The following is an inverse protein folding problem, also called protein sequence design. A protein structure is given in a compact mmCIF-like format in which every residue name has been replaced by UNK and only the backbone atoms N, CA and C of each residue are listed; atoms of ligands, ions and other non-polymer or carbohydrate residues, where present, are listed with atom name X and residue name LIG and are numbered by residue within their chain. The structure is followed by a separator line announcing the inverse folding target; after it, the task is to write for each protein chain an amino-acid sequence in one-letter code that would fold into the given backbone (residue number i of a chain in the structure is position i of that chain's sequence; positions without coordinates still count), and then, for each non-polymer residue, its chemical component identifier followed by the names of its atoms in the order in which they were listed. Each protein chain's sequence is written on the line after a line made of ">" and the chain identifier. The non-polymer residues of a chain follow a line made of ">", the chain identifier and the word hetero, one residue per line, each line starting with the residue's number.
data_IF_573630168766
#
_entry.id   IF_573630168766
#
_cell.length_a   1.000
_cell.length_b   1.000
_cell.length_c   1.000
_cell.angle_alpha   90.00
_cell.angle_beta   90.00
_cell.angle_gamma   90.00
#
_symmetry.space_group_name_H-M   'P 1'
#
loop_
_entity.id
_entity.type
_entity.pdbx_description
1 polymer ?
#
# COMPACT_ATOMS: atom_id res chain seq x y z
N UNK A 1 -8.75 0.02 -23.49
CA UNK A 1 -7.91 -0.66 -21.90
C UNK A 1 -7.05 -1.23 -23.36
N UNK A 2 -5.88 -0.70 -23.05
CA UNK A 2 -4.67 -1.10 -23.40
C UNK A 2 -4.24 -1.98 -22.55
N UNK A 3 -4.10 -3.53 -22.86
CA UNK A 3 -3.26 -4.43 -22.08
C UNK A 3 -1.57 -4.15 -22.18
N UNK A 4 -1.30 -3.11 -21.82
CA UNK A 4 0.27 -3.15 -21.95
C UNK A 4 0.81 -4.88 -21.82
N UNK A 5 1.21 -4.85 -22.78
CA UNK A 5 2.63 -6.45 -23.55
C UNK A 5 3.21 -6.04 -22.85
N UNK A 6 3.68 -6.92 -21.64
CA UNK A 6 5.17 -7.07 -21.15
C UNK A 6 5.89 -7.20 -22.32
N UNK A 7 6.94 -6.35 -22.60
CA UNK A 7 8.22 -6.55 -23.44
C UNK A 7 8.97 -7.15 -22.65
N UNK A 8 8.93 -8.45 -23.14
CA UNK A 8 10.12 -9.29 -22.60
C UNK A 8 11.49 -8.85 -23.77
N UNK A 9 11.58 -8.00 -23.26
CA UNK A 9 13.04 -7.20 -24.09
C UNK A 9 14.07 -7.49 -22.54
N UNK A 10 15.19 -7.81 -22.87
CA UNK A 10 16.73 -7.46 -21.97
C UNK A 10 16.67 -6.57 -21.54
N UNK A 11 16.69 -4.83 -22.77
CA UNK A 11 16.41 -3.89 -21.84
C UNK A 11 15.63 -3.22 -21.27
N UNK A 12 14.34 -4.07 -20.91
CA UNK A 12 12.97 -3.82 -20.29
C UNK A 12 13.64 -5.13 -18.57
N UNK A 13 14.45 -5.94 -18.96
CA UNK A 13 14.78 -6.84 -17.50
C UNK A 13 15.85 -5.82 -17.19
N UNK A 14 16.87 -5.57 -17.57
CA UNK A 14 18.08 -4.22 -17.61
C UNK A 14 17.70 -2.62 -16.82
N UNK A 15 16.45 -2.35 -17.33
CA UNK A 15 15.99 -0.95 -16.74
C UNK A 15 14.52 -0.80 -16.09
N UNK A 16 13.67 -1.95 -16.13
CA UNK A 16 12.50 -2.02 -15.54
C UNK A 16 11.49 -0.60 -16.17
N UNK A 17 11.13 -0.30 -15.34
CA UNK A 17 10.02 0.54 -15.60
C UNK A 17 10.72 1.94 -16.10
N UNK A 18 11.67 2.01 -16.13
CA UNK A 18 12.45 3.28 -17.25
C UNK A 18 12.99 2.79 -18.00
N UNK A 19 12.69 1.68 -18.74
CA UNK A 19 13.06 1.51 -20.00
C UNK A 19 12.90 2.65 -21.30
N UNK A 20 11.45 3.79 -21.15
CA UNK A 20 11.38 4.91 -21.76
C UNK A 20 12.55 5.63 -21.54
N UNK A 21 13.09 5.73 -20.48
CA UNK A 21 14.20 6.53 -19.74
C UNK A 21 15.33 6.42 -20.32
N UNK A 22 15.78 4.95 -20.48
CA UNK A 22 17.61 4.97 -21.14
C UNK A 22 17.23 5.25 -22.61
N UNK A 23 15.76 4.49 -23.03
CA UNK A 23 15.87 4.83 -24.67
C UNK A 23 16.31 6.68 -25.15
N UNK A 24 15.12 7.38 -24.72
CA UNK A 24 15.49 8.86 -24.40
C UNK A 24 16.83 9.55 -23.74
N UNK A 25 17.36 8.66 -23.03
CA UNK A 25 18.51 9.55 -22.36
C UNK A 25 19.58 8.92 -23.01
N UNK A 26 19.94 7.47 -24.03
CA UNK A 26 20.60 7.48 -24.34
C UNK A 26 20.43 7.90 -26.37
N UNK A 27 19.32 8.15 -26.76
CA UNK A 27 18.83 8.46 -28.11
C UNK A 27 18.43 7.38 -28.78
N UNK A 28 18.18 6.17 -28.41
CA UNK A 28 17.93 5.23 -28.91
C UNK A 28 17.90 4.22 -28.67
N UNK A 29 17.45 2.97 -28.83
CA UNK A 29 16.89 1.41 -28.19
C UNK A 29 17.81 0.43 -27.76
N UNK A 30 18.97 0.63 -29.37
CA UNK A 30 20.11 -0.30 -29.39
C UNK A 30 21.52 0.48 -28.59
N UNK A 31 21.37 1.44 -28.95
CA UNK A 31 22.18 2.83 -27.56
C UNK A 31 22.13 2.59 -25.70
N UNK A 32 20.59 2.25 -25.84
CA UNK A 32 20.38 2.15 -24.35
C UNK A 32 20.82 0.81 -23.84
N UNK A 33 20.21 -0.41 -24.51
CA UNK A 33 21.04 -1.55 -25.00
C UNK A 33 22.48 -2.30 -24.29
N UNK A 34 23.36 -1.34 -25.25
CA UNK A 34 25.07 -1.35 -25.14
C UNK A 34 25.42 -0.56 -23.99
N UNK A 35 24.66 0.34 -23.67
CA UNK A 35 25.02 1.37 -22.34
C UNK A 35 24.82 0.01 -21.06
N UNK A 36 23.70 -0.08 -20.59
CA UNK A 36 23.46 -1.09 -19.51
C UNK A 36 23.41 -1.81 -19.85
N UNK A 37 23.88 -3.37 -20.45
CA UNK A 37 23.96 -4.47 -20.48
C UNK A 37 25.53 -4.21 -20.12
N UNK A 38 26.42 -3.61 -20.77
CA UNK A 38 28.05 -3.08 -19.97
C UNK A 38 28.28 -2.83 -18.48
N UNK A 39 27.51 -2.15 -17.97
CA UNK A 39 27.28 -2.07 -16.75
C UNK A 39 27.47 -3.11 -16.06
N UNK A 40 27.94 -2.84 -14.68
CA UNK A 40 28.07 -4.08 -13.27
C UNK A 40 26.59 -3.43 -13.15
N UNK A 41 25.84 -4.28 -11.85
CA UNK A 41 24.76 -4.40 -11.78
C UNK A 41 24.27 -3.30 -10.59
N UNK A 42 25.47 -2.89 -9.63
CA UNK A 42 25.34 -2.01 -8.59
C UNK A 42 25.20 -0.57 -9.67
N UNK A 43 26.56 -0.38 -10.65
CA UNK A 43 26.04 0.97 -11.07
C UNK A 43 25.29 0.94 -12.36
N UNK A 44 24.28 0.10 -12.96
CA UNK A 44 22.84 0.35 -13.35
C UNK A 44 21.89 1.10 -12.81
N UNK A 45 21.97 0.22 -11.08
CA UNK A 45 20.89 0.56 -10.17
C UNK A 45 21.39 2.08 -9.66
N UNK A 46 22.65 2.68 -10.17
CA UNK A 46 22.75 3.95 -9.64
C UNK A 46 21.75 5.21 -10.99
N UNK A 47 22.16 4.72 -11.79
CA UNK A 47 21.64 5.46 -13.08
C UNK A 47 20.36 4.98 -13.10
N UNK A 48 19.91 4.00 -13.00
CA UNK A 48 18.06 4.37 -12.16
C UNK A 48 18.05 4.87 -11.68
N UNK A 49 18.13 4.64 -10.32
CA UNK A 49 18.27 5.70 -9.10
C UNK A 49 18.16 7.44 -9.75
N UNK A 50 18.78 7.62 -10.46
CA UNK A 50 18.99 8.93 -10.89
C UNK A 50 17.70 9.16 -11.87
N UNK A 51 17.63 8.57 -12.65
CA UNK A 51 16.46 8.27 -13.71
C UNK A 51 15.43 8.48 -12.90
N UNK A 52 14.98 7.83 -11.79
CA UNK A 52 14.11 8.23 -11.20
C UNK A 52 13.66 9.45 -10.54
N UNK A 53 14.69 10.03 -9.90
CA UNK A 53 14.75 11.10 -9.28
C UNK A 53 14.45 12.19 -10.60
N UNK A 54 15.19 11.59 -11.62
CA UNK A 54 14.90 12.84 -12.93
C UNK A 54 13.24 13.30 -13.65
N UNK A 55 13.14 11.94 -13.57
CA UNK A 55 11.58 11.60 -13.89
C UNK A 55 10.26 12.02 -13.11
N UNK A 56 10.41 12.04 -11.60
CA UNK A 56 9.54 11.95 -10.98
C UNK A 56 9.61 13.22 -9.87
N UNK A 57 10.95 14.10 -9.87
CA UNK A 57 11.23 15.08 -8.93
C UNK A 57 12.03 16.23 -9.49
N UNK A 58 11.12 16.74 -10.61
CA UNK A 58 11.55 18.18 -10.99
C UNK A 58 12.14 19.14 -10.16
N UNK A 59 12.03 19.16 -8.88
CA UNK A 59 12.18 20.04 -8.23
C UNK A 59 13.12 20.23 -7.01
N UNK A 60 13.71 18.42 -7.09
CA UNK A 60 15.43 18.87 -6.40
C UNK A 60 16.38 18.48 -7.19
N UNK A 61 16.56 18.81 -8.17
CA UNK A 61 17.37 19.00 -8.62
C UNK A 61 18.17 20.06 -9.41
N UNK A 62 19.30 21.25 -8.17
CA UNK A 62 19.16 22.04 -8.91
C UNK A 62 19.76 22.94 -10.29
N UNK A 63 19.45 21.60 -10.76
CA UNK A 63 19.62 22.09 -12.39
C UNK A 63 18.66 21.00 -13.38
N UNK A 64 17.63 21.23 -14.12
CA UNK A 64 16.85 20.50 -15.03
C UNK A 64 17.90 19.91 -16.32
N UNK A 65 17.60 18.47 -16.59
CA UNK A 65 18.35 17.71 -17.40
C UNK A 65 18.95 18.14 -18.85
N UNK A 66 20.34 18.61 -18.47
CA UNK A 66 20.97 18.43 -19.81
C UNK A 66 21.38 17.03 -19.88
N UNK A 67 20.73 16.49 -20.92
CA UNK A 67 21.17 14.72 -20.87
C UNK A 67 22.81 14.60 -21.54
N UNK A 68 23.07 15.96 -22.38
CA UNK A 68 24.50 15.43 -23.04
C UNK A 68 25.37 15.51 -21.40
N UNK A 69 25.71 16.67 -20.73
CA UNK A 69 25.79 17.02 -19.42
C UNK A 69 26.20 14.86 -18.01
N UNK A 70 24.71 14.67 -18.45
CA UNK A 70 24.77 13.51 -17.81
C UNK A 70 24.97 12.20 -18.03
N UNK A 71 25.09 12.08 -19.55
CA UNK A 71 25.97 11.24 -20.21
C UNK A 71 27.23 11.42 -20.15
N UNK A 72 27.82 12.33 -19.92
CA UNK A 72 29.03 12.45 -20.36
C UNK A 72 29.77 12.00 -18.47
N UNK A 73 28.74 12.61 -17.40
CA UNK A 73 29.45 12.15 -16.30
C UNK A 73 28.90 10.47 -15.69
N UNK A 74 27.82 10.49 -16.34
CA UNK A 74 27.56 8.49 -16.38
C UNK A 74 29.06 8.04 -16.72
N UNK A 75 29.63 8.21 -18.09
CA UNK A 75 30.51 7.66 -18.23
C UNK A 75 32.11 7.95 -17.73
N UNK A 76 31.99 9.25 -16.96
CA UNK A 76 33.37 9.58 -16.45
C UNK A 76 33.32 9.54 -14.73
N UNK A 77 31.82 9.53 -14.63
CA UNK A 77 31.94 9.67 -12.56
C UNK A 77 32.32 8.82 -12.16
N UNK A 78 32.40 8.68 -10.50
CA UNK A 78 32.41 7.44 -10.07
C UNK A 78 30.94 7.30 -9.40
N UNK A 79 30.49 6.54 -9.02
CA UNK A 79 29.02 6.23 -8.52
C UNK A 79 28.78 6.91 -7.43
N UNK A 80 29.58 7.27 -6.57
CA UNK A 80 29.55 7.96 -5.40
C UNK A 80 29.39 9.40 -5.68
N UNK A 81 30.17 9.36 -6.62
CA UNK A 81 29.80 11.29 -7.12
C UNK A 81 28.80 11.59 -7.75
N UNK A 82 27.98 10.43 -8.81
CA UNK A 82 27.28 10.44 -9.68
C UNK A 82 25.70 10.59 -8.35
N UNK A 83 25.40 10.12 -7.30
CA UNK A 83 25.15 10.16 -6.33
C UNK A 83 24.46 11.29 -5.34
N UNK A 84 25.52 11.88 -5.39
CA UNK A 84 25.94 13.28 -4.69
C UNK A 84 25.26 14.48 -5.54
N UNK A 85 26.06 14.09 -6.79
CA UNK A 85 25.28 15.47 -8.01
C UNK A 85 23.88 15.04 -7.83
N UNK A 86 23.36 14.51 -8.05
CA UNK A 86 22.20 14.05 -7.83
C UNK A 86 21.18 14.02 -7.03
N UNK A 87 21.49 15.06 -5.67
CA UNK A 87 21.06 15.22 -4.47
C UNK A 87 20.67 14.04 -3.56
N UNK A 88 21.67 12.87 -3.52
CA UNK A 88 21.68 11.96 -2.64
C UNK A 88 22.51 12.01 -1.36
N UNK A 89 22.69 13.05 -1.28
CA UNK A 89 24.08 13.58 -0.32
C UNK A 89 23.96 12.81 1.13
N UNK A 90 22.93 13.11 1.51
CA UNK A 90 22.03 12.86 2.55
C UNK A 90 22.24 11.53 3.39
N UNK A 91 21.54 10.35 1.95
CA UNK A 91 21.28 9.27 1.70
C UNK A 91 22.68 7.97 2.24
N UNK A 92 22.55 7.96 3.43
CA UNK A 92 23.91 7.59 3.94
C UNK A 92 23.51 5.91 3.79
N UNK A 93 24.87 5.24 3.17
CA UNK A 93 24.72 3.48 2.74
C UNK A 93 24.00 3.55 1.34
N UNK A 94 23.80 4.27 0.40
CA UNK A 94 22.63 4.94 -0.80
C UNK A 94 23.39 3.32 -1.82
N UNK A 95 24.75 3.93 -2.08
CA UNK A 95 25.15 3.51 -2.70
C UNK A 95 25.17 1.69 -2.80
N UNK A 96 25.53 1.37 -1.59
CA UNK A 96 25.63 0.57 -0.64
C UNK A 96 24.31 -0.85 -1.06
N UNK A 97 23.20 -0.55 -0.85
CA UNK A 97 22.37 -0.75 -0.78
C UNK A 97 21.75 -0.79 -2.04
N UNK A 98 21.76 0.19 -3.42
CA UNK A 98 21.48 -0.38 -4.72
C UNK A 98 22.39 -1.30 -5.18
N UNK A 99 23.60 -1.82 -4.82
CA UNK A 99 24.51 -2.89 -4.82
C UNK A 99 23.57 -4.19 -3.90
N UNK A 100 22.55 -4.57 -3.80
CA UNK A 100 22.12 -5.16 -2.77
C UNK A 100 20.29 -5.64 -3.81
N UNK A 101 19.80 -5.14 -5.05
CA UNK A 101 19.13 -4.91 -5.28
C UNK A 101 19.07 -6.07 -6.72
N UNK A 102 18.09 -6.53 -6.92
CA UNK A 102 18.44 -7.78 -8.40
C UNK A 102 19.15 -7.46 -9.12
N UNK A 103 19.40 -8.05 -9.73
CA UNK A 103 20.27 -7.45 -11.66
C UNK A 103 19.14 -7.13 -12.24
N UNK A 104 17.85 -7.02 -12.00
CA UNK A 104 17.12 -6.50 -12.97
C UNK A 104 16.63 -5.16 -12.32
N UNK A 105 16.41 -4.24 -13.33
CA UNK A 105 15.44 -2.81 -12.84
C UNK A 105 14.01 -2.73 -11.97
N UNK A 106 13.90 -1.96 -11.55
CA UNK A 106 12.97 -2.15 -10.25
C UNK A 106 11.67 -2.01 -11.82
N UNK A 107 10.09 -2.51 -11.59
CA UNK A 107 9.20 -2.27 -11.97
C UNK A 107 8.66 -0.82 -12.11
N UNK A 108 8.66 -0.42 -10.21
CA UNK A 108 8.22 1.06 -10.35
C UNK A 108 9.76 1.66 -9.87
N UNK A 109 9.27 2.72 -10.70
CA UNK A 109 10.69 3.56 -10.58
C UNK A 109 10.82 4.91 -9.08
N UNK A 110 9.62 5.19 -8.47
CA UNK A 110 9.42 5.27 -7.17
C UNK A 110 10.09 4.64 -6.08
N UNK A 111 10.14 3.40 -6.04
CA UNK A 111 10.94 2.23 -4.79
C UNK A 111 12.66 2.50 -4.72
N UNK A 112 12.72 3.20 -5.87
CA UNK A 112 14.53 4.07 -5.66
C UNK A 112 14.80 5.28 -4.74
N UNK A 113 13.56 6.03 -5.11
CA UNK A 113 13.18 7.49 -3.98
C UNK A 113 12.60 6.86 -3.05
N UNK A 114 11.86 5.92 -2.31
CA UNK A 114 11.50 5.31 -1.64
C UNK A 114 12.90 4.55 -0.58
N UNK A 115 13.38 4.20 -1.53
CA UNK A 115 14.97 3.55 -0.78
C UNK A 115 15.61 5.00 -0.25
N UNK A 116 16.10 5.35 -1.07
CA UNK A 116 16.83 7.00 -0.64
C UNK A 116 16.34 7.25 0.82
N UNK A 117 14.93 7.68 0.32
CA UNK A 117 13.95 8.52 1.53
C UNK A 117 14.45 7.73 2.56
N UNK A 118 14.25 6.52 3.05
CA UNK A 118 14.22 5.51 3.68
C UNK A 118 15.62 5.27 4.71
N UNK A 119 16.79 5.52 3.90
CA UNK A 119 18.12 5.97 4.38
C UNK A 119 18.47 7.05 5.23
N UNK A 120 18.05 8.48 4.34
CA UNK A 120 17.86 9.70 4.78
C UNK A 120 17.30 10.14 6.24
N UNK A 121 16.22 9.42 5.77
CA UNK A 121 15.38 9.35 7.61
C UNK A 121 16.49 9.34 8.09
N UNK A 122 17.09 7.71 8.03
CA UNK A 122 17.78 6.68 9.09
C UNK A 122 17.04 5.92 10.15
N UNK A 123 17.46 5.95 11.73
CA UNK A 123 16.85 5.38 12.31
C UNK A 123 16.22 3.69 11.84
N UNK A 124 15.42 2.64 12.32
CA UNK A 124 15.20 1.31 12.42
C UNK A 124 15.06 1.14 11.03
N UNK A 125 14.76 1.38 9.87
CA UNK A 125 14.20 1.10 8.66
C UNK A 125 15.74 1.18 7.44
N UNK A 126 16.73 2.35 7.81
CA UNK A 126 17.89 2.32 7.71
C UNK A 126 18.66 1.16 8.32
N UNK A 127 18.76 1.21 9.56
CA UNK A 127 19.47 -0.60 9.56
C UNK A 127 18.78 -1.13 9.27
N UNK A 128 17.88 -1.69 9.22
CA UNK A 128 17.26 -3.06 8.76
C UNK A 128 17.44 -2.82 6.96
N UNK A 129 17.70 -2.06 6.26
CA UNK A 129 17.98 -1.84 4.72
C UNK A 129 19.62 -2.02 4.62
N UNK A 130 20.31 -1.41 6.07
CA UNK A 130 22.06 -1.54 6.05
C UNK A 130 22.29 -3.45 6.01
N UNK A 131 21.36 -3.44 7.10
CA UNK A 131 21.74 -5.34 7.19
C UNK A 131 20.99 -6.57 6.57
N UNK A 132 20.99 -6.15 5.52
CA UNK A 132 20.56 -7.06 4.60
C UNK A 132 21.45 -7.06 3.56
N UNK A 133 21.48 -8.50 3.12
CA UNK A 133 22.46 -8.58 2.21
C UNK A 133 21.72 -8.64 1.02
N UNK A 134 20.44 -8.82 0.84
CA UNK A 134 19.82 -8.50 -0.70
C UNK A 134 18.82 -7.85 -0.41
N UNK A 135 18.03 -7.09 -1.38
CA UNK A 135 16.74 -5.85 -1.07
C UNK A 135 15.91 -6.21 -1.93
N UNK A 136 14.54 -6.78 -1.98
CA UNK A 136 13.26 -6.71 -2.75
C UNK A 136 12.43 -5.85 -2.74
N UNK A 137 11.53 -5.29 -4.30
CA UNK A 137 11.36 -4.40 -4.12
C UNK A 137 9.90 -4.32 -2.87
N UNK A 138 9.37 -5.36 -2.62
CA UNK A 138 8.74 -5.30 -1.93
C UNK A 138 9.17 -5.17 -0.40
N UNK A 139 10.04 -5.32 -0.15
CA UNK A 139 10.62 -4.55 1.20
C UNK A 139 11.09 -3.38 1.23
N UNK A 140 11.45 -2.75 0.34
CA UNK A 140 10.99 -1.50 0.02
C UNK A 140 9.70 -0.42 0.36
N UNK A 141 9.01 -1.46 -0.49
CA UNK A 141 7.36 -1.06 -0.13
C UNK A 141 7.00 -1.04 1.01
N UNK A 142 7.35 -1.95 1.94
CA UNK A 142 6.60 -2.80 3.14
C UNK A 142 6.93 -1.48 3.89
N UNK A 143 8.26 -1.22 4.16
CA UNK A 143 8.88 -0.40 5.38
C UNK A 143 9.19 1.20 5.19
N UNK A 144 8.63 1.37 3.80
CA UNK A 144 8.61 2.99 3.30
C UNK A 144 6.95 3.12 3.93
N UNK A 145 5.86 2.36 3.89
CA UNK A 145 4.84 2.27 4.14
C UNK A 145 4.53 2.25 5.43
N UNK A 146 5.34 2.01 6.70
CA UNK A 146 5.03 2.03 7.89
C UNK A 146 5.34 2.88 8.77
N UNK A 147 5.02 3.70 9.73
CA UNK A 147 5.51 4.30 10.45
C UNK A 147 6.88 4.63 10.75
N UNK A 148 7.52 5.68 10.86
CA UNK A 148 9.02 5.71 11.48
C UNK A 148 9.32 4.91 12.29
N UNK A 149 8.66 4.92 13.43
CA UNK A 149 9.08 4.34 14.79
C UNK A 149 8.83 2.50 14.83
N UNK A 150 8.45 1.81 13.19
CA UNK A 150 7.97 0.96 12.92
C UNK A 150 8.75 -0.27 12.10
N UNK A 151 9.44 1.25 11.68
CA UNK A 151 10.31 0.23 10.61
C UNK A 151 10.74 -0.81 10.82
N UNK A 152 10.48 -1.87 10.96
CA UNK A 152 11.61 -2.48 11.66
C UNK A 152 11.79 -4.13 10.90
N UNK A 153 12.61 -4.66 10.60
CA UNK A 153 12.51 -6.02 9.76
C UNK A 153 11.93 -6.82 10.33
N UNK A 154 11.20 -7.40 11.71
CA UNK A 154 10.39 -8.19 12.10
C UNK A 154 8.83 -7.81 11.53
N UNK A 155 8.92 -7.05 11.56
CA UNK A 155 7.49 -6.47 11.07
C UNK A 155 6.90 -6.59 9.81
N UNK A 156 7.78 -5.88 9.04
CA UNK A 156 7.83 -5.79 7.80
C UNK A 156 8.15 -7.31 6.84
N UNK A 157 8.74 -8.28 8.16
CA UNK A 157 8.19 -9.70 7.38
C UNK A 157 7.09 -10.37 7.73
N UNK A 158 6.22 -10.07 8.98
CA UNK A 158 5.17 -10.41 9.35
C UNK A 158 4.14 -9.94 8.45
N UNK A 159 3.82 -8.72 8.11
CA UNK A 159 3.32 -8.11 6.92
C UNK A 159 3.02 -9.05 5.54
N UNK A 160 4.25 -9.79 5.08
CA UNK A 160 4.47 -10.52 3.84
C UNK A 160 3.78 -11.59 4.02
N UNK A 161 3.59 -12.45 4.79
CA UNK A 161 3.41 -14.02 5.27
C UNK A 161 1.72 -14.29 4.95
N UNK A 162 0.78 -13.17 4.55
CA UNK A 162 -0.22 -13.50 4.45
C UNK A 162 -0.91 -13.75 2.94
N UNK A 163 -1.08 -14.97 2.42
CA UNK A 163 -1.55 -15.58 1.23
C UNK A 163 -3.00 -15.17 0.99
N UNK A 164 -3.45 -13.98 0.83
CA UNK A 164 -5.02 -13.50 0.36
C UNK A 164 -4.59 -12.22 -0.83
N UNK A 165 -5.14 -13.06 -1.62
CA UNK A 165 -5.16 -11.83 -2.85
C UNK A 165 -5.68 -10.43 -2.69
N UNK A 166 -4.63 -9.58 -3.16
CA UNK A 166 -4.82 -8.70 -2.53
C UNK A 166 -3.20 -7.98 -3.13
N UNK A 167 -2.87 -6.91 -3.80
CA UNK A 167 -1.44 -6.01 -3.58
C UNK A 167 -1.06 -6.07 -2.27
N UNK A 168 0.55 -6.44 -1.97
CA UNK A 168 1.20 -6.22 -0.35
C UNK A 168 0.44 -4.34 -0.10
N UNK A 169 0.84 -3.95 -0.68
CA UNK A 169 0.53 -2.23 -0.16
C UNK A 169 -1.07 -2.12 0.41
N UNK A 170 -1.98 -2.50 -0.45
CA UNK A 170 -3.49 -2.17 0.66
C UNK A 170 -2.94 -3.20 1.55
N UNK A 171 -2.49 -4.36 1.91
CA UNK A 171 -2.49 -4.61 3.45
C UNK A 171 -2.04 -4.27 4.23
N UNK A 172 -0.76 -3.22 4.13
CA UNK A 172 0.15 -2.40 4.78
C UNK A 172 -0.76 -1.60 5.35
N UNK A 173 -1.17 -0.22 3.78
CA UNK A 173 -2.25 0.44 4.53
C UNK A 173 -3.45 0.26 5.28
N UNK A 174 -3.56 -0.30 5.34
CA UNK A 174 -5.00 -1.04 6.08
C UNK A 174 -4.29 -1.42 7.28
N UNK A 175 -3.37 -2.38 7.64
CA UNK A 175 -2.53 -2.27 8.96
C UNK A 175 -2.02 -0.87 9.27
N UNK A 176 -1.72 0.44 8.91
CA UNK A 176 -1.11 1.20 9.66
C UNK A 176 -2.44 2.05 10.02
N UNK A 177 -3.59 2.12 9.10
CA UNK A 177 -4.38 2.83 9.18
C UNK A 177 -5.07 2.19 10.64
N UNK A 178 -5.23 0.90 10.81
CA UNK A 178 -5.76 0.59 12.11
C UNK A 178 -5.08 0.84 13.39
N UNK A 179 -3.37 0.57 13.33
CA UNK A 179 -2.69 1.06 14.08
C UNK A 179 -2.79 2.48 14.33
N UNK A 180 -2.68 3.33 13.80
CA UNK A 180 -2.89 5.14 13.70
C UNK A 180 -4.40 4.89 14.89
N UNK A 181 -5.51 3.95 14.22
CA UNK A 181 -6.44 4.22 14.63
C UNK A 181 -6.58 4.03 16.47
N UNK A 182 -5.82 2.85 16.49
CA UNK A 182 -5.98 2.50 18.01
C UNK A 182 -4.87 3.43 19.07
N UNK A 183 -3.54 3.87 18.13
CA UNK A 183 -3.21 5.31 18.95
C UNK A 183 -3.99 5.85 19.19
N UNK A 184 -5.44 6.76 18.47
CA UNK A 184 -5.80 8.03 18.79
C UNK A 184 -6.83 7.44 19.78
N UNK A 185 -7.37 6.56 19.53
CA UNK A 185 -8.55 5.50 20.39
C UNK A 185 -7.73 5.35 22.01
N UNK A 186 -6.66 4.73 22.31
CA UNK A 186 -6.40 4.24 23.25
C UNK A 186 -4.32 5.01 23.06
N UNK A 187 -4.56 6.08 23.13
CA UNK A 187 -3.44 6.64 23.51
C UNK A 187 -2.45 5.99 24.83
N UNK A 188 -2.88 5.96 25.79
CA UNK A 188 -2.58 5.08 26.80
C UNK A 188 -1.70 3.88 26.49
N UNK A 189 -2.40 3.77 25.38
CA UNK A 189 -1.47 1.75 24.99
C UNK A 189 -0.46 1.84 23.72
N UNK A 190 0.10 3.00 23.53
CA UNK A 190 1.16 3.07 22.92
C UNK A 190 2.57 2.89 22.91
N UNK A 191 2.64 2.32 24.71
CA UNK A 191 3.76 1.74 24.89
C UNK A 191 3.98 0.25 24.44
N UNK A 192 2.57 0.03 25.09
CA UNK A 192 2.58 -1.52 25.08
C UNK A 192 2.35 -2.16 23.44
N UNK A 193 1.51 -1.21 22.53
CA UNK A 193 1.18 -1.19 21.28
C UNK A 193 2.97 -1.59 20.74
N UNK A 194 3.72 -0.73 20.70
CA UNK A 194 5.42 -0.35 20.65
C UNK A 194 5.98 -1.73 20.78
N UNK A 195 5.88 -1.92 21.94
CA UNK A 195 6.76 -3.09 22.57
C UNK A 195 6.19 -4.73 21.90
N UNK A 196 5.01 -4.89 21.71
CA UNK A 196 4.00 -6.10 20.85
C UNK A 196 4.98 -5.94 19.47
N UNK A 197 4.59 -5.62 19.11
CA UNK A 197 4.74 -5.17 17.57
C UNK A 197 6.39 -5.07 17.40
N UNK A 198 7.26 -4.71 17.87
CA UNK A 198 8.60 -4.44 17.80
C UNK A 198 8.99 -6.18 18.28
N UNK A 199 8.92 -6.95 19.37
CA UNK A 199 8.93 -8.04 19.90
C UNK A 199 8.05 -8.97 18.59
N UNK A 200 7.45 -8.62 17.62
CA UNK A 200 7.15 -9.57 16.74
C UNK A 200 5.59 -9.64 17.29
N UNK A 201 4.93 -9.73 18.32
CA UNK A 201 3.70 -10.11 18.12
C UNK A 201 2.21 -8.93 17.77
N UNK A 202 1.08 -9.45 17.53
CA UNK A 202 -0.29 -8.66 17.15
C UNK A 202 -0.56 -7.77 18.47
N UNK A 203 -1.74 -6.99 17.97
CA UNK A 203 -2.23 -5.78 18.54
C UNK A 203 -3.73 -6.13 18.87
N UNK A 204 -4.26 -7.56 18.32
CA UNK A 204 -5.21 -7.81 18.33
C UNK A 204 -5.75 -7.67 19.54
N UNK A 205 -5.50 -8.12 20.29
CA UNK A 205 -6.02 -8.32 21.79
C UNK A 205 -6.26 -6.91 22.59
N UNK A 206 -5.44 -5.96 22.54
CA UNK A 206 -5.74 -4.96 22.41
C UNK A 206 -6.73 -3.82 22.06
N UNK A 207 -8.13 -4.40 21.45
CA UNK A 207 -9.04 -3.80 20.45
C UNK A 207 -10.03 -4.26 21.38
N UNK A 208 -9.57 -5.36 22.23
CA UNK A 208 -10.83 -5.97 22.99
C UNK A 208 -11.52 -4.76 23.96
N UNK A 209 -12.57 -4.47 24.59
CA UNK A 209 -13.25 -3.78 25.44
C UNK A 209 -13.69 -2.22 25.04
N UNK A 210 -12.68 -1.96 23.51
CA UNK A 210 -12.53 -0.13 22.90
C UNK A 210 -14.06 -0.09 22.50
N UNK A 211 -14.58 1.43 22.13
CA UNK A 211 -15.97 1.50 21.85
C UNK A 211 -15.94 1.21 20.11
N UNK A 212 -17.17 0.60 19.49
CA UNK A 212 -17.20 1.18 18.57
C UNK A 212 -16.54 2.24 17.61
N UNK A 213 -16.23 2.39 16.25
CA UNK A 213 -16.12 3.58 15.59
C UNK A 213 -17.60 3.93 15.54
N UNK A 214 -17.97 5.87 15.54
CA UNK A 214 -18.66 6.17 14.61
C UNK A 214 -19.20 5.65 13.20
N UNK A 215 -20.20 4.98 12.88
CA UNK A 215 -20.93 5.36 11.75
C UNK A 215 -20.37 6.05 10.49
N UNK A 216 -20.15 5.06 9.71
CA UNK A 216 -19.51 6.11 8.19
C UNK A 216 -20.82 7.14 7.91
N UNK A 217 -22.11 7.48 8.17
CA UNK A 217 -22.49 8.38 8.21
C UNK A 217 -23.73 8.05 8.64
N UNK A 218 -24.38 8.92 8.79
CA UNK A 218 -25.65 8.62 10.05
C UNK A 218 -27.16 7.32 9.15
N UNK A 219 -26.98 7.12 7.84
CA UNK A 219 -27.96 6.29 7.30
C UNK A 219 -29.12 7.24 6.92
N UNK A 220 -30.11 6.55 6.43
CA UNK A 220 -31.84 6.86 6.23
C UNK A 220 -32.91 6.32 7.24
N UNK A 221 -34.33 6.21 6.80
CA UNK A 221 -35.05 6.38 7.96
C UNK A 221 -35.36 4.37 7.60
N UNK A 222 -34.36 4.29 6.17
CA UNK A 222 -34.76 2.88 6.33
C UNK A 222 -33.45 1.76 6.08
N UNK A 223 -32.68 2.69 6.15
CA UNK A 223 -31.02 1.78 6.13
C UNK A 223 -30.37 2.44 7.23
N UNK A 224 -30.36 1.76 8.39
CA UNK A 224 -29.55 2.12 9.47
C UNK A 224 -28.59 1.51 9.91
N UNK A 225 -27.34 2.24 10.24
CA UNK A 225 -26.07 1.76 11.42
C UNK A 225 -26.43 0.49 12.52
N UNK A 226 -25.75 -0.66 12.58
CA UNK A 226 -25.30 -1.34 13.55
C UNK A 226 -24.39 -0.59 14.30
N UNK A 227 -24.61 0.25 15.04
CA UNK A 227 -24.00 0.99 15.67
C UNK A 227 -23.29 0.52 17.44
N UNK A 228 -24.22 -0.76 17.92
CA UNK A 228 -23.75 -1.03 18.79
C UNK A 228 -23.53 -2.42 18.88
N UNK A 229 -22.44 -3.12 20.08
CA UNK A 229 -22.80 -4.68 19.61
C UNK A 229 -23.94 -5.36 20.08
N UNK A 230 -24.70 -4.96 20.85
CA UNK A 230 -26.02 -5.05 20.97
C UNK A 230 -27.16 -5.11 20.09
N UNK A 231 -27.17 -4.20 18.84
CA UNK A 231 -27.37 -4.37 17.49
C UNK A 231 -27.03 -5.30 16.97
N UNK A 232 -25.75 -5.31 16.51
CA UNK A 232 -25.59 -6.79 15.97
C UNK A 232 -25.56 -8.11 16.38
N UNK A 233 -25.71 -8.40 17.34
CA UNK A 233 -26.26 -9.17 18.01
C UNK A 233 -27.33 -9.30 17.89
N UNK A 234 -28.12 -8.54 18.09
CA UNK A 234 -29.64 -8.57 17.88
C UNK A 234 -30.04 -9.18 16.10
N UNK A 235 -29.16 -8.19 15.18
CA UNK A 235 -29.26 -8.22 13.86
C UNK A 235 -29.02 -10.00 13.64
N UNK A 236 -27.61 -9.93 14.20
CA UNK A 236 -27.60 -11.75 13.92
C UNK A 236 -28.39 -12.74 14.12
N UNK A 237 -28.79 -12.63 15.38
CA UNK A 237 -30.13 -13.58 15.59
C UNK A 237 -31.12 -13.41 14.55
N UNK A 238 -32.01 -12.49 14.00
CA UNK A 238 -33.12 -11.85 13.02
C UNK A 238 -32.47 -12.60 11.76
N UNK A 239 -31.02 -12.56 11.13
CA UNK A 239 -30.48 -13.64 10.16
C UNK A 239 -30.02 -14.34 10.27
N UNK A 240 -29.96 -15.30 11.34
CA UNK A 240 -29.31 -16.54 11.56
C UNK A 240 -27.84 -16.43 10.81
N UNK A 241 -27.38 -15.32 10.85
CA UNK A 241 -26.08 -15.05 10.37
C UNK A 241 -24.65 -14.82 11.46
N UNK A 242 -23.75 -14.34 10.94
CA UNK A 242 -22.26 -14.39 11.50
C UNK A 242 -22.39 -12.99 11.97
N UNK A 243 -23.21 -12.23 11.64
CA UNK A 243 -22.73 -10.74 12.50
C UNK A 243 -22.41 -10.50 13.96
N UNK A 244 -22.82 -11.47 14.63
CA UNK A 244 -22.52 -11.38 16.21
C UNK A 244 -20.86 -11.82 16.16
N UNK A 245 -20.52 -12.37 15.35
CA UNK A 245 -18.67 -12.33 15.70
C UNK A 245 -18.02 -11.54 14.59
N UNK A 246 -19.16 -11.01 14.16
CA UNK A 246 -18.19 -9.38 13.23
C UNK A 246 -18.15 -8.07 14.18
N UNK A 247 -18.33 -7.88 15.43
CA UNK A 247 -18.29 -7.20 15.90
C UNK A 247 -16.64 -6.73 16.16
N UNK A 248 -15.86 -7.30 16.00
CA UNK A 248 -14.77 -6.88 16.43
C UNK A 248 -13.97 -6.64 14.59
N UNK A 249 -14.42 -6.89 13.98
CA UNK A 249 -13.95 -6.21 12.46
C UNK A 249 -14.83 -4.63 12.39
N UNK A 250 -15.90 -4.56 13.24
CA UNK A 250 -16.64 -2.87 13.29
C UNK A 250 -15.38 -2.13 14.25
N UNK A 251 -14.63 -2.86 15.47
CA UNK A 251 -14.07 -1.77 16.30
C UNK A 251 -12.73 -1.53 16.10
N UNK A 252 -12.38 -2.94 15.32
CA UNK A 252 -10.99 -2.56 14.30
C UNK A 252 -11.18 -1.47 13.39
N UNK A 253 -12.34 -1.17 12.96
CA UNK A 253 -13.00 0.10 11.99
C UNK A 253 -12.68 -0.23 10.43
N UNK A 254 -12.47 -1.38 9.96
CA UNK A 254 -12.65 -2.19 9.08
C UNK A 254 -13.82 -2.17 8.31
N UNK A 255 -14.65 -2.48 9.09
CA UNK A 255 -16.09 -2.85 8.11
C UNK A 255 -17.14 -1.81 8.75
N UNK A 256 -18.40 -1.50 8.42
CA UNK A 256 -19.10 -0.98 9.39
C UNK A 256 -20.14 -2.05 8.46
N UNK A 257 -21.65 -1.78 9.56
CA UNK A 257 -22.75 -3.02 8.98
C UNK A 257 -23.66 -1.70 9.05
N UNK A 258 -24.72 -1.84 8.00
CA UNK A 258 -26.00 -1.21 8.30
C UNK A 258 -27.20 -2.55 7.99
N UNK A 259 -28.49 -2.53 8.28
CA UNK A 259 -29.02 -2.56 8.41
C UNK A 259 -30.61 -2.35 6.90
N UNK A 260 -31.31 -2.78 6.57
CA UNK A 260 -32.36 -1.98 5.64
C UNK A 260 -33.56 -3.03 5.96
N UNK A 261 -34.38 -2.20 7.30
CA UNK A 261 -35.19 -3.23 7.90
C UNK A 261 -35.44 -4.33 7.56
N UNK A 262 -34.33 -5.27 8.31
CA UNK A 262 -34.67 -6.71 8.44
C UNK A 262 -34.89 -7.58 7.29
N UNK A 263 -34.62 -6.68 5.82
CA UNK A 263 -34.69 -7.59 4.78
C UNK A 263 -33.37 -7.79 4.38
N UNK A 264 -32.29 -6.49 4.61
CA UNK A 264 -30.67 -7.05 3.93
C UNK A 264 -30.39 -6.33 5.09
N UNK A 265 -28.74 -6.98 5.53
CA UNK A 265 -27.42 -6.13 6.10
C UNK A 265 -25.92 -5.76 4.73
N UNK A 266 -25.78 -4.80 4.68
CA UNK A 266 -24.27 -4.37 3.71
C UNK A 266 -23.37 -4.44 5.03
N UNK A 267 -22.43 -4.66 4.65
CA UNK A 267 -21.48 -4.22 4.75
C UNK A 267 -20.64 -3.57 4.12
N UNK A 268 -20.26 -2.47 4.84
CA UNK A 268 -19.09 -1.14 4.00
C UNK A 268 -17.76 -1.86 4.46
N UNK A 269 -16.64 -1.67 3.62
CA UNK A 269 -15.48 -1.74 4.15
C UNK A 269 -14.74 -0.44 4.20
N UNK A 270 -14.03 -0.06 4.85
CA UNK A 270 -13.12 1.31 4.74
C UNK A 270 -11.94 0.83 3.80
N UNK A 271 -11.81 1.90 2.76
CA UNK A 271 -10.36 1.71 1.77
C UNK A 271 -9.72 3.23 1.99
N UNK A 272 -8.41 2.50 2.50
CA UNK A 272 -7.68 4.32 3.26
C UNK A 272 -7.48 4.88 1.85
N UNK A 273 -7.92 6.17 1.78
CA UNK A 273 -7.54 7.29 0.69
C UNK A 273 -8.92 7.50 -0.25
N UNK A 274 -10.06 6.42 -0.26
CA UNK A 274 -11.27 6.44 -1.06
C UNK A 274 -12.66 6.61 -0.42
N UNK A 275 -12.54 5.92 1.02
CA UNK A 275 -13.70 6.35 2.02
C UNK A 275 -14.31 4.58 2.13
N UNK A 276 -15.39 4.50 1.82
CA UNK A 276 -16.25 3.32 2.68
C UNK A 276 -16.57 2.71 0.80
N UNK A 277 -16.53 1.63 0.72
CA UNK A 277 -17.24 0.63 -0.29
C UNK A 277 -17.83 -0.69 -0.21
N UNK A 278 -19.02 -0.67 -0.41
CA UNK A 278 -20.07 -1.85 -0.59
C UNK A 278 -19.44 -3.10 -0.56
N UNK A 279 -18.70 -3.99 0.49
CA UNK A 279 -18.13 -5.38 0.43
C UNK A 279 -18.82 -6.80 0.12
N UNK A 280 -20.17 -6.52 0.77
CA UNK A 280 -21.04 -7.33 0.68
C UNK A 280 -22.92 -7.20 0.94
N UNK A 281 -23.70 -7.62 0.71
CA UNK A 281 -25.34 -7.26 0.44
C UNK A 281 -25.94 -9.04 0.99
N UNK A 282 -26.35 -9.45 2.56
CA UNK A 282 -26.63 -10.52 2.98
C UNK A 282 -28.48 -10.30 3.30
N UNK A 283 -28.94 -11.21 2.76
CA UNK A 283 -30.46 -11.45 3.46
C UNK A 283 -29.95 -12.39 4.69
N UNK A 284 -31.48 -13.19 4.63
CA UNK A 284 -31.52 -14.16 6.29
C UNK A 284 -30.77 -15.19 6.07
N UNK A 285 -29.70 -15.91 6.71
CA UNK A 285 -28.80 -17.16 6.78
C UNK A 285 -27.83 -16.92 4.91
N UNK A 286 -27.19 -15.60 5.82
CA UNK A 286 -26.47 -15.42 3.83
C UNK A 286 -26.61 -15.28 2.93
N UNK A 287 -28.37 -15.33 2.29
CA UNK A 287 -28.97 -15.60 1.13
C UNK A 287 -28.53 -14.26 0.21
N UNK A 288 -28.33 -14.23 -0.45
CA UNK A 288 -28.63 -12.98 -1.67
C UNK A 288 -30.25 -12.41 -1.70
N UNK A 289 -30.40 -11.33 -1.38
CA UNK A 289 -31.22 -10.29 -1.36
C UNK A 289 -31.71 -10.43 -2.78
N UNK A 290 -32.91 -10.07 -3.02
CA UNK A 290 -33.82 -10.09 -4.26
C UNK A 290 -33.70 -9.12 -5.18
N UNK A 291 -33.94 -8.53 -5.94
CA UNK A 291 -33.14 -7.94 -6.89
C UNK A 291 -33.68 -6.57 -6.95
N UNK A 292 -35.25 -6.13 -6.53
CA UNK A 292 -35.72 -5.23 -5.95
C UNK A 292 -35.29 -4.33 -4.42
N UNK A 293 -34.99 -5.69 -3.70
CA UNK A 293 -33.94 -5.22 -2.24
C UNK A 293 -33.07 -4.25 -2.79
N UNK A 294 -32.19 -5.10 -3.69
CA UNK A 294 -30.55 -4.53 -4.47
C UNK A 294 -30.65 -3.46 -4.75
N UNK A 295 -31.52 -3.11 -5.56
CA UNK A 295 -32.04 -1.83 -6.33
C UNK A 295 -32.47 -0.58 -5.75
N UNK A 296 -33.41 -1.05 -4.36
CA UNK A 296 -33.42 -0.21 -3.58
C UNK A 296 -32.33 0.46 -2.62
N UNK A 297 -31.12 -0.76 -2.48
CA UNK A 297 -29.92 -0.10 -1.78
C UNK A 297 -29.19 0.57 -2.56
N UNK A 298 -28.95 0.37 -3.91
CA UNK A 298 -28.60 1.23 -4.46
C UNK A 298 -29.06 2.97 -4.74
N UNK A 299 -30.25 2.65 -4.74
CA UNK A 299 -31.10 4.16 -4.85
C UNK A 299 -30.67 4.73 -3.81
N UNK A 300 -30.60 4.09 -2.48
CA UNK A 300 -30.55 5.06 -1.34
C UNK A 300 -29.24 5.24 -1.17
N UNK A 301 -28.23 4.36 -1.44
CA UNK A 301 -26.72 4.66 -1.45
C UNK A 301 -26.33 5.79 -2.62
N UNK A 302 -26.60 6.22 -3.71
CA UNK A 302 -26.78 7.27 -4.38
C UNK A 302 -27.22 8.80 -4.22
N UNK A 303 -28.27 8.06 -2.34
CA UNK A 303 -28.31 9.83 -1.95
C UNK A 303 -26.98 9.67 -0.89
N UNK A 304 -25.67 8.78 -0.51
CA UNK A 304 -24.91 8.54 0.51
C UNK A 304 -24.42 10.39 0.40
N UNK A 305 -23.16 10.75 1.79
CA UNK A 305 -22.40 11.47 1.40
C UNK A 305 -20.91 10.34 0.39
N UNK A 306 -20.42 12.18 -0.38
CA UNK A 306 -19.63 11.35 -1.73
C UNK A 306 -18.14 10.44 -0.98
N UNK A 307 -18.22 10.08 0.52
CA UNK A 307 -17.49 9.30 0.97
C UNK A 307 -17.86 7.78 1.09
N UNK A 308 -18.78 7.44 0.63
CA UNK A 308 -19.77 6.44 0.24
C UNK A 308 -20.00 5.96 -1.16
N UNK A 309 -19.35 4.22 -1.34
CA UNK A 309 -19.50 4.49 -2.56
C UNK A 309 -20.93 4.11 -3.07
N UNK A 310 -21.69 4.35 -4.19
CA UNK A 310 -22.72 4.03 -4.42
C UNK A 310 -23.31 2.75 -4.97
N UNK A 311 -22.21 2.04 -5.45
CA UNK A 311 -22.03 1.07 -5.98
C UNK A 311 -21.92 -0.50 -5.29
N UNK A 312 -22.65 -1.47 -5.66
CA UNK A 312 -22.61 -2.68 -5.23
C UNK A 312 -21.61 -3.13 -5.92
N UNK A 313 -20.83 -4.33 -5.50
CA UNK A 313 -19.76 -5.24 -5.73
C UNK A 313 -20.33 -5.58 -6.96
N UNK A 314 -20.05 -5.91 -8.35
CA UNK A 314 -19.87 -6.62 -9.42
C UNK A 314 -19.51 -8.41 -8.98
N UNK A 315 -20.73 -8.98 -8.99
CA UNK A 315 -19.99 -10.49 -8.62
C UNK A 315 -19.40 -11.06 -9.13
N UNK A 316 -18.04 -11.29 -8.84
CA UNK A 316 -17.64 -12.20 -9.69
C UNK A 316 -16.81 -13.20 -8.33
N UNK A 317 -17.08 -13.40 -6.92
CA UNK A 317 -16.64 -13.51 -6.35
C UNK A 317 -17.12 -14.68 -5.29
N UNK A 318 -18.17 -15.45 -5.75
CA UNK A 318 -18.72 -16.29 -4.75
C UNK A 318 -19.51 -17.40 -5.68
N UNK A 319 -18.69 -17.89 -6.48
CA UNK A 319 -18.98 -19.58 -6.64
C UNK A 319 -17.94 -20.00 -6.64
N UNK A 320 -17.85 -21.13 -5.40
CA UNK A 320 -16.41 -22.02 -4.91
C UNK A 320 -17.00 -22.72 -3.62
#
# INVERSE_FOLDING_TARGET
>A
MVVGMKTDTLLHALAGGLEGWAIAFWGGREEAHRALVHEPDKRRHVWLCIWAQMSMRADRLDEPADFTLWRERFLSETSACLLRLAGFGEARGLLGSLGKLPWTGLEDAAQYLKLADLLEEGGLGAQTIRHRKRIAASTIETLHALPADLRHAGLAKSLKVGERLGSPQRRVRRWVWRLERLRAVAPQLDGAIRKKLLGGGDVTELWAGLPLPPAPWGGTEGLRPLDSPAAMRSAAKRFQNCLASQVDFVRRGYSYFYELEGRAVIEFEQVPGLGWEVEDVNGPRNKRPPAPVLHEIERLLSGAPGHISPYLPSRTYWNG
#
